data_IF_437085298178
#
_entry.id   IF_437085298178
#
_cell.length_a   1.000
_cell.length_b   1.000
_cell.length_c   1.000
_cell.angle_alpha   90.00
_cell.angle_beta   90.00
_cell.angle_gamma   90.00
#
_symmetry.space_group_name_H-M   'P 1'
#
loop_
_entity.id
_entity.type
_entity.pdbx_description
1 polymer ?
#
# COMPACT_ATOMS: atom_id res chain seq x y z
N UNK A 1 -17.78 21.02 -9.45
CA UNK A 1 -18.05 19.96 -8.21
C UNK A 1 -16.27 19.91 -8.21
N UNK A 2 -15.57 20.31 -7.11
CA UNK A 2 -14.38 20.53 -6.79
C UNK A 2 -14.10 19.42 -6.37
N UNK A 3 -13.23 18.61 -7.78
CA UNK A 3 -12.52 17.29 -7.75
C UNK A 3 -11.32 17.53 -6.59
N UNK A 4 -12.01 16.58 -5.40
CA UNK A 4 -10.82 16.40 -4.29
C UNK A 4 -9.92 15.84 -4.51
N UNK A 5 -8.36 16.34 -4.26
CA UNK A 5 -6.99 15.46 -4.12
C UNK A 5 -7.05 14.09 -3.78
N UNK A 6 -8.09 13.50 -3.21
CA UNK A 6 -8.78 12.15 -2.96
C UNK A 6 -9.00 11.34 -3.62
N UNK A 7 -9.48 11.96 -5.18
CA UNK A 7 -9.53 10.74 -6.14
C UNK A 7 -7.96 10.89 -7.47
N UNK A 8 -7.64 11.53 -7.19
CA UNK A 8 -6.11 11.39 -7.56
C UNK A 8 -5.12 10.80 -7.18
N UNK A 9 -5.07 10.11 -5.83
CA UNK A 9 -3.94 9.24 -5.36
C UNK A 9 -4.87 8.05 -5.04
N UNK A 10 -6.06 7.78 -4.21
CA UNK A 10 -6.49 6.22 -4.22
C UNK A 10 -6.24 5.93 -3.02
N UNK A 11 -5.43 6.71 -2.40
CA UNK A 11 -5.53 6.88 -0.66
C UNK A 11 -6.00 7.63 -0.07
N UNK A 12 -7.13 7.47 0.82
CA UNK A 12 -7.91 8.38 1.06
C UNK A 12 -7.20 9.33 2.30
N UNK A 13 -7.67 10.66 2.06
CA UNK A 13 -7.07 11.64 2.86
C UNK A 13 -7.12 11.46 4.67
N UNK A 14 -7.72 10.45 5.11
CA UNK A 14 -7.30 9.62 6.32
C UNK A 14 -5.96 8.86 5.98
N UNK A 15 -5.60 8.23 5.40
CA UNK A 15 -4.22 7.58 5.15
C UNK A 15 -3.63 8.87 5.44
N UNK A 16 -4.00 9.44 4.07
CA UNK A 16 -2.53 10.46 4.61
C UNK A 16 -2.25 11.21 5.63
N UNK A 17 -3.49 11.75 6.29
CA UNK A 17 -3.58 12.66 7.27
C UNK A 17 -3.38 11.93 8.54
N UNK A 18 -3.44 10.24 8.72
CA UNK A 18 -3.33 9.28 9.86
C UNK A 18 -1.64 9.37 10.13
N UNK A 19 -0.91 9.89 8.55
CA UNK A 19 0.78 9.76 8.47
C UNK A 19 1.31 11.21 8.27
N UNK A 20 0.39 12.50 7.91
CA UNK A 20 0.48 14.06 8.62
C UNK A 20 -0.21 14.36 9.45
N UNK A 21 -0.92 13.31 10.45
CA UNK A 21 -1.30 14.11 11.93
C UNK A 21 -0.16 14.48 12.97
N UNK A 22 1.00 13.74 12.47
CA UNK A 22 2.65 14.30 13.06
C UNK A 22 3.53 15.10 12.23
N UNK A 23 3.45 16.53 12.67
CA UNK A 23 4.06 17.62 12.50
C UNK A 23 4.20 17.53 10.77
N UNK A 24 4.86 18.92 9.75
CA UNK A 24 5.17 18.81 8.47
C UNK A 24 5.82 17.96 8.26
N UNK A 25 5.31 16.71 6.93
CA UNK A 25 6.06 15.30 7.13
C UNK A 25 8.09 15.77 6.68
N UNK A 26 8.43 14.78 7.49
CA UNK A 26 10.03 14.62 8.07
C UNK A 26 10.20 14.13 6.75
N UNK A 27 11.54 13.86 6.34
CA UNK A 27 12.00 13.39 4.88
C UNK A 27 11.87 11.80 5.77
N UNK A 28 11.78 11.21 6.13
CA UNK A 28 11.35 10.09 6.65
C UNK A 28 9.62 9.87 6.39
N UNK A 29 8.97 10.47 6.52
CA UNK A 29 7.52 10.59 6.33
C UNK A 29 7.19 10.63 4.64
N UNK A 30 7.91 11.61 3.90
CA UNK A 30 7.89 11.65 2.85
C UNK A 30 8.62 10.03 1.96
N UNK A 31 9.22 9.75 2.50
CA UNK A 31 9.86 8.50 2.05
C UNK A 31 9.05 7.48 2.15
N UNK A 32 8.45 7.45 3.26
CA UNK A 32 7.02 6.20 3.59
C UNK A 32 5.71 6.18 2.59
N UNK A 33 5.72 7.85 2.10
CA UNK A 33 4.42 7.95 1.09
C UNK A 33 4.86 7.47 -0.15
N UNK A 34 6.67 8.02 -0.43
CA UNK A 34 6.55 7.17 -1.88
C UNK A 34 6.89 5.82 -1.97
N UNK A 35 7.22 4.78 -1.05
CA UNK A 35 7.27 3.64 -0.77
C UNK A 35 6.02 2.88 -1.03
N UNK A 36 5.05 3.61 -0.77
CA UNK A 36 3.47 2.85 -0.58
C UNK A 36 3.00 3.33 -1.81
N UNK A 37 3.35 4.78 -2.70
CA UNK A 37 2.75 4.15 -4.05
C UNK A 37 3.33 3.66 -4.45
N UNK A 38 5.01 2.99 -4.73
CA UNK A 38 5.64 2.39 -5.34
C UNK A 38 4.59 0.49 -5.18
N UNK A 39 4.89 0.38 -3.81
CA UNK A 39 3.62 -0.49 -3.56
C UNK A 39 2.42 -1.10 -4.46
N UNK A 40 1.87 0.15 -4.31
CA UNK A 40 0.73 0.77 -4.88
C UNK A 40 0.37 0.28 -6.22
N UNK A 41 1.36 0.85 -7.20
CA UNK A 41 1.54 0.77 -8.34
C UNK A 41 2.05 -0.97 -9.16
N UNK A 42 2.80 -1.25 -8.28
CA UNK A 42 2.84 -2.68 -8.91
C UNK A 42 1.89 -3.85 -8.32
N UNK A 43 0.70 -3.32 -7.20
CA UNK A 43 -0.61 -3.94 -7.15
C UNK A 43 -1.47 -3.91 -8.36
N UNK A 44 -1.49 -2.64 -8.45
CA UNK A 44 -2.33 -1.99 -9.79
C UNK A 44 -1.96 -2.94 -11.15
N UNK A 45 -0.77 -2.77 -11.23
CA UNK A 45 -0.38 -3.30 -12.51
C UNK A 45 -0.62 -4.99 -12.41
N UNK A 46 -0.44 -5.90 -10.93
CA UNK A 46 -0.82 -7.11 -11.01
C UNK A 46 -1.82 -7.64 -11.02
N UNK A 47 -2.77 -6.33 -10.36
CA UNK A 47 -3.91 -7.00 -10.38
C UNK A 47 -5.28 -6.75 -11.39
N UNK A 48 -4.67 -5.83 -12.20
CA UNK A 48 -5.10 -5.18 -13.20
C UNK A 48 -6.11 -4.24 -12.92
N UNK A 49 -6.17 -3.38 -11.59
CA UNK A 49 -6.65 -2.19 -11.55
C UNK A 49 -6.36 -1.74 -10.09
N UNK A 50 -6.41 -0.28 -10.36
CA UNK A 50 -6.69 0.36 -8.89
C UNK A 50 -7.52 0.09 -7.55
N UNK A 51 -9.16 -0.38 -8.48
CA UNK A 51 -9.74 -0.72 -7.31
C UNK A 51 -9.60 -1.86 -6.46
N UNK A 52 -9.01 -3.00 -7.21
CA UNK A 52 -8.57 -4.48 -6.82
C UNK A 52 -7.08 -4.29 -6.40
N UNK A 53 -6.16 -3.23 -6.59
CA UNK A 53 -5.06 -3.32 -5.57
C UNK A 53 -5.68 -2.59 -4.30
N UNK A 54 -5.98 -1.71 -4.58
CA UNK A 54 -7.15 -1.21 -2.92
C UNK A 54 -7.25 -2.25 -2.03
N UNK A 55 -8.56 -3.03 -2.63
CA UNK A 55 -8.79 -3.85 -2.61
C UNK A 55 -7.93 -5.06 -1.72
N UNK A 56 -6.94 -5.66 -2.26
CA UNK A 56 -5.93 -6.30 -2.20
C UNK A 56 -5.32 -5.93 -0.54
N UNK A 57 -4.72 -4.69 -0.60
CA UNK A 57 -4.05 -3.94 0.19
C UNK A 57 -4.86 -3.48 1.50
N UNK A 58 -6.30 -3.69 1.18
CA UNK A 58 -7.00 -3.72 2.50
C UNK A 58 -7.23 -5.26 3.07
N UNK A 59 -6.97 -5.94 2.48
CA UNK A 59 -7.50 -7.79 2.66
C UNK A 59 -6.46 -8.47 3.54
N UNK A 60 -7.23 -9.12 4.79
CA UNK A 60 -6.39 -10.25 4.88
C UNK A 60 -5.44 -11.12 3.93
N UNK A 61 -4.14 -11.31 4.21
CA UNK A 61 -3.61 -12.38 3.65
C UNK A 61 -3.03 -13.36 4.64
N UNK A 62 -3.47 -14.89 3.86
CA UNK A 62 -3.05 -15.84 4.56
C UNK A 62 -1.55 -15.92 4.48
N UNK A 63 -1.19 -15.80 3.87
CA UNK A 63 0.75 -15.50 3.51
C UNK A 63 1.73 -14.77 4.17
N UNK A 64 0.31 -13.53 4.51
CA UNK A 64 0.96 -12.60 5.68
C UNK A 64 0.62 -12.43 7.26
N UNK A 65 0.21 -13.80 7.54
CA UNK A 65 -0.31 -13.95 9.13
C UNK A 65 -1.53 -13.64 9.38
N UNK A 66 -2.43 -13.64 8.02
CA UNK A 66 -3.88 -12.93 8.02
C UNK A 66 -4.09 -11.84 8.48
N UNK A 67 -2.68 -10.75 8.08
CA UNK A 67 -2.48 -9.15 8.53
C UNK A 67 -2.80 -8.74 7.06
N UNK A 68 -3.20 -7.07 7.08
CA UNK A 68 -3.87 -6.67 5.82
C UNK A 68 -2.47 -6.06 5.48
N UNK A 69 -2.44 -6.16 4.07
CA UNK A 69 -0.45 -5.70 3.75
C UNK A 69 -0.29 -4.41 3.91
N UNK A 70 -1.62 -3.28 3.89
CA UNK A 70 -1.62 -2.19 4.61
C UNK A 70 -1.10 -1.49 5.55
N UNK A 71 -1.27 -2.25 6.91
CA UNK A 71 -0.53 -2.40 8.36
C UNK A 71 0.64 -3.06 8.36
N UNK A 72 1.41 -3.46 7.31
CA UNK A 72 2.29 -4.00 7.86
C UNK A 72 3.67 -2.85 6.94
N UNK A 73 3.17 -2.07 6.06
CA UNK A 73 3.38 -1.16 5.32
C UNK A 73 4.06 -0.22 6.27
N UNK A 74 3.79 0.32 7.89
CA UNK A 74 4.41 0.99 8.66
C UNK A 74 5.43 0.54 9.27
N UNK A 75 6.08 -0.39 8.88
CA UNK A 75 7.31 -1.10 9.19
C UNK A 75 8.58 -1.72 8.47
N UNK A 76 9.66 -1.75 8.32
CA UNK A 76 10.48 -2.25 7.32
C UNK A 76 10.02 -3.74 7.12
N UNK A 77 10.15 -4.28 8.31
CA UNK A 77 10.01 -5.72 7.93
C UNK A 77 8.87 -6.56 7.48
N UNK A 78 7.72 -5.54 7.98
CA UNK A 78 6.32 -6.08 7.42
C UNK A 78 6.59 -5.34 5.74
N UNK A 79 7.02 -4.23 5.34
CA UNK A 79 7.25 -3.92 3.99
C UNK A 79 7.92 -4.89 3.19
N UNK A 80 9.00 -5.44 3.40
CA UNK A 80 10.03 -6.62 3.16
C UNK A 80 8.97 -7.89 2.66
N UNK A 81 7.75 -8.67 3.82
CA UNK A 81 7.11 -9.62 3.99
C UNK A 81 5.89 -8.74 2.79
N UNK A 82 5.46 -7.92 2.69
CA UNK A 82 4.40 -7.67 1.75
C UNK A 82 5.05 -7.72 0.02
N UNK A 83 6.35 -7.30 -0.12
CA UNK A 83 7.56 -7.18 -1.05
C UNK A 83 7.71 -8.29 -1.20
N UNK A 84 8.03 -9.58 -0.74
CA UNK A 84 8.30 -11.18 -1.00
C UNK A 84 6.56 -11.74 -1.63
N UNK A 85 5.77 -11.21 -0.65
CA UNK A 85 4.65 -11.82 -1.42
C UNK A 85 4.24 -11.39 -2.42
N UNK A 86 4.20 -10.17 -3.13
CA UNK A 86 3.84 -9.47 -4.25
C UNK A 86 4.51 -10.01 -5.10
N UNK A 87 6.17 -10.42 -5.11
CA UNK A 87 7.07 -11.32 -5.68
C UNK A 87 6.41 -12.77 -5.90
N UNK A 88 6.11 -13.21 -5.19
CA UNK A 88 5.57 -15.06 -4.87
C UNK A 88 4.27 -14.72 -6.08
N UNK A 89 3.29 -13.98 -6.12
CA UNK A 89 2.31 -13.50 -6.99
C UNK A 89 1.97 -13.12 -8.11
N UNK A 90 3.61 -12.52 -8.51
CA UNK A 90 3.90 -12.19 -9.32
C UNK A 90 4.58 -13.04 -10.82
N UNK A 91 5.72 -14.08 -10.06
CA UNK A 91 5.71 -15.22 -10.45
C UNK A 91 5.18 -16.42 -10.29
N UNK A 92 3.89 -16.50 -10.03
CA UNK A 92 3.12 -17.54 -9.99
C UNK A 92 3.32 -18.47 -9.40
N UNK A 93 4.29 -18.70 -8.22
CA UNK A 93 4.91 -19.70 -7.49
C UNK A 93 3.92 -20.09 -6.39
N UNK A 94 3.64 -21.51 -6.38
CA UNK A 94 2.68 -22.51 -6.10
C UNK A 94 1.44 -22.32 -5.96
N UNK A 95 0.57 -22.37 -7.31
CA UNK A 95 -0.59 -23.36 -7.85
C UNK A 95 0.01 -24.62 -7.30
#
# INVERSE_FOLDING_TARGET
>A
MKGNIEDLIGISLRTLQAMSESDPLDAEQSSRVWQFAEILGRVEDLMGGREEAEEWLKTPAMALDHRKPIDLLKTHAGREAVEDHLTRLEYGVYA
#
